data_IF_525756627623
#
_entry.id   IF_525756627623
#
_cell.length_a   1.000
_cell.length_b   1.000
_cell.length_c   1.000
_cell.angle_alpha   90.00
_cell.angle_beta   90.00
_cell.angle_gamma   90.00
#
_symmetry.space_group_name_H-M   'P 1'
#
loop_
_entity.id
_entity.type
_entity.pdbx_description
1 polymer ?
#
# COMPACT_ATOMS: atom_id res chain seq x y z
N UNK A 1 -13.10 -6.55 -14.42
CA UNK A 1 -12.03 -5.57 -13.34
C UNK A 1 -11.81 -4.39 -15.05
N UNK A 2 -11.72 -3.30 -14.95
CA UNK A 2 -11.31 -2.22 -16.12
C UNK A 2 -10.23 -2.27 -16.26
N UNK A 3 -9.50 -2.52 -17.86
CA UNK A 3 -8.24 -2.48 -18.30
C UNK A 3 -7.18 -1.40 -17.84
N UNK A 4 -7.82 -0.28 -16.93
CA UNK A 4 -7.30 0.79 -16.49
C UNK A 4 -6.10 1.00 -15.56
N UNK A 5 -5.74 -0.11 -14.65
CA UNK A 5 -4.78 -0.44 -13.32
C UNK A 5 -3.96 -1.13 -13.37
N UNK A 6 -3.08 -0.81 -14.38
CA UNK A 6 -1.41 -1.61 -15.04
C UNK A 6 -0.73 -1.27 -13.66
N UNK A 7 -0.69 -2.10 -12.81
CA UNK A 7 0.40 -1.84 -11.89
C UNK A 7 1.34 -2.70 -11.95
N UNK A 8 2.57 -2.63 -11.92
CA UNK A 8 3.90 -3.30 -11.98
C UNK A 8 3.73 -4.40 -10.59
N UNK A 9 4.03 -5.68 -11.01
CA UNK A 9 4.14 -6.77 -9.94
C UNK A 9 5.00 -6.76 -8.92
N UNK A 10 4.36 -7.23 -7.90
CA UNK A 10 5.64 -7.24 -6.87
C UNK A 10 6.25 -8.28 -6.80
N UNK A 11 5.57 -9.40 -7.16
CA UNK A 11 6.28 -10.95 -7.01
C UNK A 11 5.61 -12.14 -8.46
N UNK A 12 6.90 -12.54 -8.98
CA UNK A 12 6.54 -13.60 -10.04
C UNK A 12 6.28 -14.49 -9.26
N UNK A 13 5.23 -15.46 -10.46
CA UNK A 13 4.69 -17.33 -9.88
C UNK A 13 5.85 -17.68 -11.10
N UNK A 14 6.48 -18.59 -10.78
CA UNK A 14 6.70 -19.50 -11.51
C UNK A 14 6.65 -20.89 -11.67
N UNK A 15 6.39 -21.44 -12.57
CA UNK A 15 6.03 -22.73 -12.45
C UNK A 15 6.67 -23.95 -13.26
N UNK A 16 7.48 -24.70 -12.71
CA UNK A 16 7.81 -26.16 -13.62
C UNK A 16 7.11 -26.96 -14.08
N UNK A 17 7.12 -26.88 -15.23
CA UNK A 17 5.58 -27.65 -15.63
C UNK A 17 6.33 -29.46 -15.84
N UNK A 18 7.34 -29.26 -16.14
CA UNK A 18 8.12 -30.76 -15.96
C UNK A 18 8.04 -31.54 -14.97
N UNK A 19 8.02 -30.81 -14.30
CA UNK A 19 7.62 -31.00 -12.14
C UNK A 19 6.26 -31.31 -12.05
N UNK A 20 5.76 -30.25 -12.96
CA UNK A 20 4.09 -30.76 -12.51
C UNK A 20 3.23 -31.49 -12.49
N UNK A 21 2.57 -32.05 -11.55
CA UNK A 21 1.74 -33.31 -11.78
C UNK A 21 0.19 -33.03 -12.45
N UNK A 22 -0.25 -31.59 -12.19
CA UNK A 22 -1.57 -31.21 -12.93
C UNK A 22 -2.44 -31.15 -11.51
N UNK A 23 -1.97 -31.41 -9.82
CA UNK A 23 -3.43 -31.25 -9.01
C UNK A 23 -4.34 -30.11 -8.73
N UNK A 24 -4.12 -29.14 -9.25
CA UNK A 24 -4.59 -28.06 -9.48
C UNK A 24 -4.53 -27.83 -7.54
N UNK A 25 -3.89 -28.06 -6.73
CA UNK A 25 -4.02 -27.30 -5.32
C UNK A 25 -3.70 -26.29 -5.25
N UNK A 26 -2.48 -25.25 -5.92
CA UNK A 26 -1.70 -23.96 -6.06
C UNK A 26 -3.57 -23.14 -6.45
N UNK A 27 -3.77 -23.63 -7.69
CA UNK A 27 -4.98 -22.56 -7.94
C UNK A 27 -6.02 -22.61 -6.72
N UNK A 28 -6.51 -24.13 -5.81
CA UNK A 28 -7.49 -23.80 -5.17
C UNK A 28 -7.26 -22.98 -4.07
N UNK A 29 -5.83 -23.02 -3.80
CA UNK A 29 -5.27 -22.24 -2.68
C UNK A 29 -5.08 -20.92 -2.93
N UNK A 30 -5.23 -20.23 -4.05
CA UNK A 30 -5.13 -19.11 -4.02
C UNK A 30 -5.94 -17.83 -4.19
N UNK A 31 -6.25 -17.26 -3.12
CA UNK A 31 -7.31 -16.57 -2.20
C UNK A 31 -7.03 -15.24 -3.09
N UNK A 32 -5.99 -15.13 -4.03
CA UNK A 32 -5.68 -13.42 -4.87
C UNK A 32 -6.06 -13.76 -6.07
N UNK A 33 -6.75 -14.64 -6.72
CA UNK A 33 -7.00 -15.03 -7.95
C UNK A 33 -5.26 -14.77 -9.20
N UNK A 34 -4.71 -15.06 -8.62
CA UNK A 34 -3.12 -15.24 -9.16
C UNK A 34 -2.99 -16.41 -10.19
N UNK A 35 -3.54 -17.26 -9.37
CA UNK A 35 -3.39 -18.43 -10.35
C UNK A 35 -4.57 -19.56 -10.43
N UNK A 36 -4.89 -19.86 -12.01
CA UNK A 36 -6.08 -20.39 -12.28
C UNK A 36 -5.67 -21.98 -12.94
N UNK A 37 -6.47 -22.90 -12.62
CA UNK A 37 -6.24 -24.03 -12.91
C UNK A 37 -6.81 -24.23 -14.49
N UNK A 38 -6.44 -24.25 -15.74
CA UNK A 38 -6.47 -24.64 -16.61
C UNK A 38 -7.30 -25.92 -17.03
N UNK A 39 -8.63 -26.36 -17.10
CA UNK A 39 -9.03 -27.46 -17.05
C UNK A 39 -9.02 -28.21 -18.45
N UNK A 40 -8.35 -27.81 -19.45
CA UNK A 40 -8.02 -28.36 -21.10
C UNK A 40 -6.97 -28.89 -20.92
N UNK A 41 -5.81 -28.18 -20.01
CA UNK A 41 -4.21 -28.36 -20.47
C UNK A 41 -3.93 -29.14 -19.16
N UNK A 42 -5.10 -29.41 -17.95
CA UNK A 42 -5.06 -30.37 -16.99
C UNK A 42 -3.70 -29.58 -16.10
N UNK A 43 -3.60 -28.17 -16.30
CA UNK A 43 -2.53 -27.48 -15.60
C UNK A 43 -2.66 -26.21 -15.01
N UNK A 44 -2.11 -25.53 -13.61
CA UNK A 44 -1.90 -24.39 -13.68
C UNK A 44 -1.41 -23.50 -14.55
N UNK A 45 -1.97 -21.91 -14.28
CA UNK A 45 -1.69 -21.11 -15.06
C UNK A 45 -1.77 -20.04 -14.33
N UNK A 46 -0.96 -19.03 -14.43
CA UNK A 46 -0.56 -17.62 -14.05
C UNK A 46 -1.60 -16.21 -14.68
N UNK A 47 -2.33 -16.10 -14.17
CA UNK A 47 -3.25 -14.73 -14.87
C UNK A 47 -2.83 -13.64 -14.66
N UNK A 48 -2.40 -13.36 -13.14
CA UNK A 48 -1.85 -12.03 -13.43
C UNK A 48 -0.65 -11.74 -11.77
N UNK A 49 0.53 -11.82 -12.32
CA UNK A 49 1.20 -11.69 -11.31
C UNK A 49 1.37 -10.16 -10.34
N UNK A 50 0.32 -9.46 -10.87
CA UNK A 50 0.64 -8.33 -10.56
C UNK A 50 -0.39 -8.24 -8.98
N UNK A 51 -1.31 -9.72 -8.71
CA UNK A 51 -2.60 -9.78 -7.58
C UNK A 51 -1.41 -10.72 -6.38
N UNK A 52 0.10 -11.35 -7.05
CA UNK A 52 0.69 -11.71 -5.65
C UNK A 52 0.59 -10.91 -5.21
N UNK A 53 0.21 -11.31 -3.46
CA UNK A 53 0.82 -11.04 -2.37
C UNK A 53 1.95 -11.42 -1.80
N UNK A 54 2.42 -12.77 -2.32
CA UNK A 54 3.93 -13.41 -1.95
C UNK A 54 3.44 -14.39 -0.56
N UNK A 55 2.13 -14.90 -0.53
CA UNK A 55 1.85 -15.82 0.99
C UNK A 55 1.89 -16.79 0.89
N UNK A 56 2.95 -17.52 -0.17
CA UNK A 56 3.46 -18.85 -0.13
C UNK A 56 2.83 -19.55 -0.28
N UNK A 57 1.50 -19.87 0.01
CA UNK A 57 0.39 -21.05 -0.13
C UNK A 57 0.54 -21.88 -1.09
N UNK A 58 0.53 -21.58 -2.91
CA UNK A 58 0.64 -22.31 -3.56
C UNK A 58 2.11 -23.03 -3.60
N UNK A 59 3.45 -22.87 -3.23
CA UNK A 59 4.75 -23.20 -2.85
C UNK A 59 4.19 -24.13 -1.80
N UNK A 60 3.94 -24.36 -0.50
CA UNK A 60 3.41 -25.02 0.70
C UNK A 60 2.82 -25.91 -0.09
N UNK A 61 1.25 -25.54 -1.02
CA UNK A 61 0.69 -26.96 -0.97
C UNK A 61 1.11 -28.12 -2.30
N UNK A 62 1.89 -27.64 -2.42
CA UNK A 62 2.37 -28.26 -4.12
C UNK A 62 3.22 -29.51 -3.61
N UNK A 63 2.70 -30.53 -3.74
CA UNK A 63 3.89 -32.28 -3.26
C UNK A 63 4.50 -31.95 -4.00
N UNK A 64 4.86 -31.70 -5.24
CA UNK A 64 5.90 -31.89 -5.83
C UNK A 64 7.01 -30.43 -6.16
N UNK A 65 6.38 -30.17 -5.23
CA UNK A 65 7.70 -28.93 -4.75
C UNK A 65 7.87 -27.95 -6.32
N UNK A 66 6.86 -27.58 -7.34
CA UNK A 66 6.77 -27.17 -8.85
C UNK A 66 6.95 -25.84 -8.75
N UNK A 67 6.30 -25.13 -7.64
CA UNK A 67 6.14 -23.59 -7.71
C UNK A 67 6.94 -23.02 -6.97
N UNK A 68 7.78 -21.39 -7.23
CA UNK A 68 8.16 -20.77 -6.94
C UNK A 68 7.58 -19.47 -6.88
N UNK A 69 8.28 -18.32 -5.95
CA UNK A 69 7.32 -16.95 -5.78
C UNK A 69 9.23 -16.43 -5.92
N UNK A 70 9.38 -15.53 -6.69
CA UNK A 70 10.63 -14.55 -6.95
C UNK A 70 10.44 -12.99 -6.44
N UNK A 71 11.21 -12.22 -6.11
CA UNK A 71 10.55 -10.89 -6.20
C UNK A 71 10.86 -10.29 -8.07
N UNK A 72 9.44 -9.59 -8.30
CA UNK A 72 9.52 -9.15 -10.03
C UNK A 72 10.81 -8.37 -9.88
N UNK A 73 11.37 -8.72 -11.01
CA UNK A 73 12.68 -7.77 -11.66
C UNK A 73 12.21 -6.50 -12.10
N UNK A 74 12.19 -5.58 -11.13
CA UNK A 74 12.17 -3.82 -11.32
C UNK A 74 12.92 -3.26 -11.38
N UNK A 75 13.50 -2.53 -12.59
CA UNK A 75 14.89 -1.84 -12.78
C UNK A 75 14.19 -0.62 -12.53
N UNK A 76 14.52 -0.05 -11.22
CA UNK A 76 14.29 1.26 -10.65
C UNK A 76 16.07 1.73 -11.04
N UNK A 77 16.17 2.76 -11.25
CA UNK A 77 17.62 3.58 -10.89
C UNK A 77 17.31 3.20 -9.49
N UNK A 78 19.42 2.94 -9.49
CA UNK A 78 19.45 3.17 -8.21
C UNK A 78 19.95 4.40 -7.26
N UNK A 79 18.44 4.53 -5.76
CA UNK A 79 18.65 5.55 -5.50
C UNK A 79 18.94 5.43 -3.96
N UNK A 80 19.59 6.11 -3.67
CA UNK A 80 19.97 5.84 -1.95
C UNK A 80 18.95 5.95 -0.88
N UNK A 81 17.62 7.54 -0.68
CA UNK A 81 16.89 7.11 -0.56
C UNK A 81 15.45 6.97 -1.24
N UNK A 82 15.29 6.68 -2.31
CA UNK A 82 14.08 6.27 -3.43
C UNK A 82 14.41 4.84 -3.58
N UNK A 83 14.16 3.68 -2.61
CA UNK A 83 14.23 2.22 -2.67
C UNK A 83 13.00 2.33 -3.55
N UNK A 84 12.83 1.24 -4.40
CA UNK A 84 11.62 0.41 -4.94
C UNK A 84 10.66 0.08 -3.79
N UNK A 85 11.03 0.04 -2.46
CA UNK A 85 9.65 -0.01 -1.59
C UNK A 85 9.11 1.11 -1.37
N UNK A 86 9.95 2.32 -1.20
CA UNK A 86 9.11 3.45 -1.47
C UNK A 86 8.27 4.42 -2.83
N UNK A 87 9.04 3.73 -3.34
CA UNK A 87 8.05 4.14 -4.94
C UNK A 87 6.99 3.50 -4.71
N UNK A 88 7.18 2.16 -4.84
CA UNK A 88 5.74 0.97 -4.97
C UNK A 88 4.69 1.89 -3.54
N UNK A 89 4.97 2.10 -2.75
CA UNK A 89 4.16 2.70 -1.90
C UNK A 89 3.39 3.78 -2.33
N UNK A 90 4.39 4.78 -3.00
CA UNK A 90 3.36 5.90 -3.02
C UNK A 90 2.65 5.97 -4.61
N UNK A 91 3.01 5.05 -5.37
CA UNK A 91 2.32 4.91 -6.33
C UNK A 91 1.21 4.13 -6.39
N UNK A 92 0.88 3.25 -4.90
CA UNK A 92 -0.06 2.47 -4.15
C UNK A 92 -0.74 3.19 -3.82
N UNK A 93 -0.06 4.18 -2.71
CA UNK A 93 -1.03 5.08 -1.98
C UNK A 93 -1.99 6.38 -3.32
N UNK A 94 -1.35 6.48 -4.15
CA UNK A 94 -1.65 7.50 -5.84
C UNK A 94 -2.99 7.17 -6.22
N UNK A 95 -2.72 5.74 -6.63
CA UNK A 95 -3.78 4.76 -7.24
C UNK A 95 -5.11 4.19 -6.12
N UNK A 96 -4.46 4.25 -5.17
CA UNK A 96 -5.94 3.87 -3.56
C UNK A 96 -6.77 5.12 -3.14
N UNK A 97 -6.30 6.40 -3.13
CA UNK A 97 -6.25 8.04 -2.93
C UNK A 97 -6.40 7.24 -1.01
N UNK A 98 -5.41 6.65 -0.38
CA UNK A 98 -5.76 6.24 0.55
C UNK A 98 -4.24 5.99 1.19
N UNK A 99 -3.72 5.69 2.64
CA UNK A 99 -2.35 5.78 3.27
C UNK A 99 -2.54 3.94 3.26
N UNK A 100 -1.43 3.48 2.43
CA UNK A 100 -0.62 2.44 3.12
C UNK A 100 -1.10 1.51 4.83
N UNK A 101 -1.92 0.93 5.12
CA UNK A 101 -2.00 -0.35 6.23
C UNK A 101 -0.66 -1.20 6.13
N UNK A 102 -0.29 -1.16 7.15
CA UNK A 102 0.86 -2.38 7.62
C UNK A 102 0.91 -2.94 8.97
N UNK A 103 1.53 -4.29 9.32
CA UNK A 103 1.63 -4.75 10.48
C UNK A 103 3.10 -4.86 10.83
N UNK A 104 2.83 -5.74 12.04
CA UNK A 104 4.61 -5.85 12.56
C UNK A 104 5.31 -5.10 12.42
N UNK A 105 5.17 -3.80 12.87
CA UNK A 105 5.98 -2.55 13.69
C UNK A 105 6.89 -2.28 12.28
N UNK A 106 7.81 -1.21 12.89
CA UNK A 106 8.84 -0.98 11.97
C UNK A 106 10.27 -1.57 12.08
N UNK A 107 11.21 -2.62 11.35
CA UNK A 107 12.14 -2.86 11.42
C UNK A 107 13.12 -2.32 10.72
N UNK A 108 12.97 -1.34 10.25
CA UNK A 108 13.36 -1.01 9.10
C UNK A 108 14.75 0.31 9.56
N UNK A 109 15.91 0.67 8.94
CA UNK A 109 16.94 1.39 9.15
C UNK A 109 16.04 2.52 8.71
N UNK A 110 16.41 3.83 9.22
CA UNK A 110 15.32 5.07 8.71
C UNK A 110 16.68 5.88 8.67
N UNK A 111 16.60 6.18 6.71
CA UNK A 111 17.59 6.92 6.28
C UNK A 111 17.85 8.17 6.18
N UNK A 112 16.20 8.83 6.76
CA UNK A 112 16.56 10.55 6.28
C UNK A 112 16.29 11.18 7.79
N UNK A 113 16.22 12.28 7.75
CA UNK A 113 16.31 12.96 9.06
C UNK A 113 14.36 12.80 9.35
N UNK A 114 14.12 13.11 8.28
CA UNK A 114 11.62 12.72 8.31
C UNK A 114 11.74 11.77 8.82
N UNK A 115 12.26 10.67 8.61
CA UNK A 115 12.17 9.09 9.42
C UNK A 115 12.25 9.21 11.38
N UNK A 116 13.60 10.53 11.62
CA UNK A 116 13.83 10.32 12.99
C UNK A 116 12.83 11.07 13.64
N UNK A 117 11.57 12.22 13.10
CA UNK A 117 10.54 13.23 13.52
C UNK A 117 9.75 12.06 13.97
N UNK A 118 9.33 12.33 15.34
CA UNK A 118 8.16 10.94 16.03
C UNK A 118 7.27 12.19 16.46
N UNK A 119 6.08 11.86 15.90
CA UNK A 119 5.17 12.01 16.35
C UNK A 119 4.38 12.05 17.56
N UNK A 120 4.18 13.54 18.31
CA UNK A 120 3.48 13.77 19.56
C UNK A 120 2.23 13.31 19.88
N UNK A 121 1.89 12.52 20.24
CA UNK A 121 0.73 11.85 20.55
C UNK A 121 0.29 12.42 21.91
N UNK A 122 -1.01 12.85 22.06
CA UNK A 122 -1.70 13.12 23.04
C UNK A 122 -2.18 11.54 24.14
N UNK A 123 -1.93 11.64 25.05
CA UNK A 123 -1.56 10.48 26.18
C UNK A 123 -2.86 10.80 27.14
N UNK A 124 -2.67 11.04 28.37
CA UNK A 124 -3.43 10.98 29.53
C UNK A 124 -4.05 12.75 30.10
N UNK A 125 -3.27 13.27 29.29
CA UNK A 125 -3.31 14.73 29.81
C UNK A 125 -4.56 15.51 29.12
N UNK A 126 -4.68 14.76 27.55
CA UNK A 126 -6.35 15.48 26.68
C UNK A 126 -5.87 14.15 25.60
N UNK A 127 -7.50 14.15 25.51
CA UNK A 127 -7.62 13.08 24.13
C UNK A 127 -7.33 13.58 23.05
N UNK A 128 -7.23 12.47 22.09
CA UNK A 128 -7.05 12.97 21.05
C UNK A 128 -8.36 12.66 20.12
N UNK A 129 -8.15 13.59 18.86
CA UNK A 129 -9.52 14.16 17.80
C UNK A 129 -9.61 13.06 17.00
N UNK A 130 -10.60 12.54 16.71
CA UNK A 130 -11.05 11.57 15.60
C UNK A 130 -11.34 12.29 13.77
N UNK A 131 -10.24 12.30 13.37
CA UNK A 131 -10.23 13.06 12.09
C UNK A 131 -11.17 12.17 11.09
N UNK A 132 -11.94 11.10 11.71
CA UNK A 132 -12.68 10.37 10.82
C UNK A 132 -14.10 11.08 11.13
N UNK A 133 -14.25 11.47 12.00
CA UNK A 133 -15.85 11.08 12.50
C UNK A 133 -16.19 13.14 12.93
N UNK A 134 -15.19 13.86 13.14
CA UNK A 134 -14.64 15.35 13.99
C UNK A 134 -14.17 16.13 12.79
N UNK A 135 -14.46 16.80 12.76
CA UNK A 135 -14.32 18.31 11.59
C UNK A 135 -12.59 18.49 12.00
N UNK A 136 -11.87 18.59 10.99
CA UNK A 136 -10.56 19.15 11.17
C UNK A 136 -10.10 20.33 10.27
N UNK A 137 -9.40 21.62 10.81
CA UNK A 137 -8.72 22.40 9.93
C UNK A 137 -7.97 22.43 9.10
N UNK A 138 -7.48 21.93 7.87
CA UNK A 138 -6.37 22.48 7.21
C UNK A 138 -6.18 23.96 5.95
N UNK A 139 -6.81 24.89 6.76
CA UNK A 139 -6.87 25.83 6.12
C UNK A 139 -5.62 26.90 6.15
N UNK A 140 -4.62 27.36 5.23
CA UNK A 140 -3.64 27.72 5.33
C UNK A 140 -3.48 29.33 5.20
N UNK A 141 -3.00 30.32 6.07
CA UNK A 141 -3.03 31.79 5.41
C UNK A 141 -1.69 31.92 5.17
N UNK A 142 -1.77 33.11 3.83
CA UNK A 142 -0.26 33.65 2.91
C UNK A 142 -0.18 34.92 3.46
N UNK A 143 1.21 35.92 3.55
CA UNK A 143 0.78 36.64 4.06
C UNK A 143 1.72 36.68 5.58
N UNK A 144 1.73 38.25 6.07
CA UNK A 144 1.86 38.72 7.37
C UNK A 144 0.81 38.48 8.07
N UNK A 145 1.08 37.77 9.21
CA UNK A 145 0.46 38.09 10.14
C UNK A 145 -0.46 39.00 10.96
N UNK A 146 -1.40 39.05 10.73
CA UNK A 146 -1.75 40.46 11.08
C UNK A 146 -1.62 40.60 12.68
N UNK A 147 -2.02 42.35 13.09
CA UNK A 147 -1.56 42.20 14.66
C UNK A 147 -2.88 42.11 15.52
N UNK A 148 -3.81 42.28 14.97
CA UNK A 148 -4.94 41.62 15.73
C UNK A 148 -6.21 40.92 14.65
N UNK A 149 -7.04 39.93 15.14
CA UNK A 149 -8.30 39.56 14.08
C UNK A 149 -9.80 40.27 14.95
N UNK A 150 -10.29 40.47 14.14
CA UNK A 150 -11.79 41.04 14.85
C UNK A 150 -12.79 39.60 14.11
N UNK A 151 -13.31 38.80 15.45
CA UNK A 151 -14.17 38.35 14.95
C UNK A 151 -15.20 38.71 15.21
N UNK A 152 -16.65 38.45 14.33
CA UNK A 152 -17.84 38.75 14.15
C UNK A 152 -18.45 38.09 13.85
N UNK A 153 -19.69 37.44 14.96
CA UNK A 153 -20.55 36.29 14.52
C UNK A 153 -21.72 36.79 13.89
N UNK A 154 -22.49 35.99 12.21
CA UNK A 154 -23.12 36.70 12.21
C UNK A 154 -23.87 35.02 11.93
N UNK A 155 -25.29 34.70 11.60
CA UNK A 155 -26.83 33.92 11.52
C UNK A 155 -25.25 32.10 12.36
N UNK A 156 -25.26 32.44 12.81
CA UNK A 156 -24.29 31.13 13.28
C UNK A 156 -23.16 31.05 12.95
N UNK A 157 -22.23 31.58 11.92
CA UNK A 157 -21.20 31.80 11.54
C UNK A 157 -20.06 32.76 11.86
N UNK A 158 -18.64 32.67 11.81
CA UNK A 158 -17.56 33.60 12.26
C UNK A 158 -17.16 34.02 11.47
N UNK A 159 -17.44 35.26 11.30
CA UNK A 159 -16.50 35.94 10.12
C UNK A 159 -14.89 36.67 10.90
N UNK A 160 -13.97 36.22 9.92
CA UNK A 160 -13.21 36.28 11.20
C UNK A 160 -12.30 37.89 9.73
N UNK A 161 -11.98 39.26 10.16
CA UNK A 161 -11.62 40.27 9.22
C UNK A 161 -10.13 40.39 9.98
N UNK A 162 -9.01 40.69 9.25
CA UNK A 162 -7.88 41.32 9.41
C UNK A 162 -7.37 42.57 9.76
N UNK A 163 -7.23 43.13 10.75
CA UNK A 163 -6.87 44.16 11.06
C UNK A 163 -5.66 45.08 11.41
#
# INVERSE_FOLDING_TARGET
MKAHDKVMPRFKVEIDLDRCSGCGRCALNCTFDTLEFNREEDRPVVIDDARCVGCQRCAVYCPENAISIRDYPVAYAPHGNWTPYHIRAISEQARSGGVLLSGMGNDRYQPVIFDHLVWDACQVTNPSIDALREPVETRTFLGRKPDKLKIIQKEGAFEVYWI
#
